data_IF_107044994347
#
_entry.id   IF_107044994347
#
_cell.length_a   1.000
_cell.length_b   1.000
_cell.length_c   1.000
_cell.angle_alpha   90.00
_cell.angle_beta   90.00
_cell.angle_gamma   90.00
#
_symmetry.space_group_name_H-M   'P 1'
#
loop_
_entity.id
_entity.type
_entity.pdbx_description
1 polymer ?
#
# COMPACT_ATOMS: atom_id res chain seq x y z
N UNK A 1 7.30 -1.45 17.02
CA UNK A 1 5.75 -2.18 17.76
C UNK A 1 5.13 -2.72 17.10
N UNK A 2 4.84 -3.70 17.77
CA UNK A 2 3.91 -5.00 17.61
C UNK A 2 2.50 -4.35 17.06
N UNK A 3 2.48 -5.15 15.52
CA UNK A 3 1.43 -4.97 14.89
C UNK A 3 -0.23 -5.01 15.74
N UNK A 4 -0.09 -5.72 16.22
CA UNK A 4 -1.68 -5.91 16.84
C UNK A 4 -1.25 -4.61 17.94
N UNK A 5 -0.47 -3.88 18.68
CA UNK A 5 -0.75 -2.92 19.57
C UNK A 5 -1.07 -1.46 18.82
N UNK A 6 -0.64 -1.32 17.02
CA UNK A 6 -1.10 -0.51 16.43
C UNK A 6 -2.00 -0.45 16.12
N UNK A 7 -2.85 -1.77 15.56
CA UNK A 7 -4.25 -2.17 15.18
C UNK A 7 -5.09 -1.94 16.54
N UNK A 8 -4.88 -1.95 17.42
CA UNK A 8 -5.58 -1.59 18.81
C UNK A 8 -5.92 0.03 18.99
N UNK A 9 -4.75 0.77 18.36
CA UNK A 9 -4.76 1.88 18.76
C UNK A 9 -5.33 2.84 18.21
N UNK A 10 -4.94 2.65 16.63
CA UNK A 10 -6.15 2.69 15.15
C UNK A 10 -7.71 2.45 15.59
N UNK A 11 -7.47 1.14 15.93
CA UNK A 11 -9.24 1.36 16.01
C UNK A 11 -10.14 1.77 17.30
N UNK A 12 -9.13 1.82 18.00
CA UNK A 12 -9.35 2.70 19.40
C UNK A 12 -9.99 4.40 19.06
N UNK A 13 -8.84 4.66 17.93
CA UNK A 13 -9.00 6.04 17.53
C UNK A 13 -10.36 6.07 16.81
N UNK A 14 -10.10 5.36 15.83
CA UNK A 14 -11.36 5.35 14.61
C UNK A 14 -12.73 4.89 14.83
N UNK A 15 -12.98 4.25 16.30
CA UNK A 15 -14.24 3.69 16.35
C UNK A 15 -14.59 4.52 17.63
N UNK A 16 -14.00 4.77 18.52
CA UNK A 16 -14.27 5.37 19.92
C UNK A 16 -14.21 6.70 20.39
N UNK A 17 -12.99 7.30 19.54
CA UNK A 17 -13.15 8.79 19.22
C UNK A 17 -13.66 9.96 18.26
N UNK A 18 -14.56 10.72 18.91
CA UNK A 18 -15.37 11.05 17.74
C UNK A 18 -14.78 12.05 16.50
N UNK A 19 -15.22 11.93 15.45
CA UNK A 19 -14.44 12.65 14.41
C UNK A 19 -14.28 14.19 14.63
N UNK A 20 -14.51 15.12 15.38
CA UNK A 20 -14.49 16.39 15.55
C UNK A 20 -13.33 16.14 16.73
N UNK A 21 -12.85 15.54 17.45
CA UNK A 21 -11.78 15.54 18.22
C UNK A 21 -10.90 14.54 17.44
N UNK A 22 -10.92 13.57 16.68
CA UNK A 22 -10.23 12.35 16.13
C UNK A 22 -9.61 13.90 14.93
N UNK A 23 -9.91 14.74 14.03
CA UNK A 23 -9.54 15.59 13.11
C UNK A 23 -9.21 17.08 13.96
N UNK A 24 -9.19 17.19 15.00
CA UNK A 24 -8.42 17.73 15.97
C UNK A 24 -7.07 17.93 15.74
N UNK A 25 -6.12 19.14 15.15
CA UNK A 25 -4.81 19.00 15.19
C UNK A 25 -4.31 19.31 16.32
N UNK A 26 -4.72 19.91 17.42
CA UNK A 26 -4.61 20.26 18.88
C UNK A 26 -4.59 18.60 19.38
N UNK A 27 -5.35 17.91 19.40
CA UNK A 27 -5.55 16.54 19.82
C UNK A 27 -4.34 15.68 19.22
N UNK A 28 -4.61 16.02 17.91
CA UNK A 28 -3.29 14.90 17.00
C UNK A 28 -1.95 14.84 17.13
N UNK A 29 -1.78 16.65 17.57
CA UNK A 29 -0.52 17.05 17.60
C UNK A 29 0.66 15.88 18.56
N UNK A 30 0.08 15.58 20.04
CA UNK A 30 1.19 14.38 20.59
C UNK A 30 1.61 12.98 19.86
N UNK A 31 0.21 12.53 19.25
CA UNK A 31 0.29 11.47 18.49
C UNK A 31 1.44 11.80 17.19
N UNK A 32 1.14 12.62 16.45
CA UNK A 32 2.40 12.86 15.50
C UNK A 32 3.36 13.09 15.94
N UNK A 33 4.17 13.90 17.13
CA UNK A 33 5.40 13.95 17.60
C UNK A 33 6.01 12.81 17.73
N UNK A 34 5.02 11.75 18.32
CA UNK A 34 5.41 10.10 18.42
C UNK A 34 5.51 9.17 17.19
N UNK A 35 4.76 9.52 16.41
CA UNK A 35 5.15 8.10 15.31
C UNK A 35 6.04 9.36 14.38
N UNK A 36 6.36 10.34 14.68
CA UNK A 36 7.40 11.21 13.16
C UNK A 36 8.58 11.11 13.92
N UNK A 37 8.75 11.18 15.39
CA UNK A 37 9.85 10.91 16.43
C UNK A 37 10.33 12.18 16.70
N UNK A 38 9.84 13.46 16.74
CA UNK A 38 9.89 15.28 15.91
C UNK A 38 8.83 15.97 16.69
N UNK A 39 9.59 17.01 17.32
CA UNK A 39 8.78 18.16 18.32
C UNK A 39 8.17 19.11 17.43
N UNK A 40 8.36 19.12 15.87
CA UNK A 40 7.81 19.51 14.86
C UNK A 40 6.98 18.94 13.86
N UNK A 41 5.82 18.73 14.35
CA UNK A 41 5.59 17.78 13.09
C UNK A 41 4.11 18.43 12.52
N UNK A 42 4.44 19.90 12.21
CA UNK A 42 3.32 20.54 11.05
C UNK A 42 3.52 20.02 9.62
N UNK A 43 4.93 19.95 9.70
CA UNK A 43 5.07 18.91 8.34
C UNK A 43 4.07 18.17 7.84
N UNK A 44 4.31 17.28 8.67
CA UNK A 44 3.44 15.87 8.15
C UNK A 44 1.73 16.05 8.47
N UNK A 45 1.69 16.86 9.65
CA UNK A 45 0.04 17.19 9.94
C UNK A 45 -0.43 18.38 8.65
N UNK A 46 0.62 18.87 7.55
CA UNK A 46 0.27 20.04 6.36
C UNK A 46 0.20 18.94 5.30
N UNK A 47 0.41 17.12 5.26
CA UNK A 47 0.90 16.28 3.75
C UNK A 47 -0.45 16.59 3.35
N UNK A 48 -1.26 15.96 3.70
CA UNK A 48 -2.83 15.89 2.94
C UNK A 48 -3.16 17.63 2.28
N UNK A 49 -2.89 18.27 3.04
CA UNK A 49 -3.39 19.79 2.18
C UNK A 49 -2.55 19.94 0.86
N UNK A 50 -1.30 19.88 1.08
CA UNK A 50 -0.17 19.99 0.23
C UNK A 50 0.04 19.08 -1.10
N UNK A 51 -0.21 17.85 -0.59
CA UNK A 51 -0.46 16.75 -1.82
C UNK A 51 -0.33 16.53 -3.36
N UNK A 52 -1.87 17.15 -3.12
CA UNK A 52 -2.50 17.67 -4.24
C UNK A 52 -1.56 18.83 -5.39
N UNK A 53 -0.81 19.32 -4.50
CA UNK A 53 0.02 20.59 -5.26
C UNK A 53 1.34 20.25 -5.50
N UNK A 54 1.79 18.94 -5.13
CA UNK A 54 3.36 18.26 -5.25
C UNK A 54 3.49 17.74 -6.56
N UNK A 55 4.48 18.35 -7.20
CA UNK A 55 5.36 17.41 -8.12
C UNK A 55 5.75 16.18 -7.79
N UNK A 56 5.37 15.23 -8.67
CA UNK A 56 6.09 13.96 -8.78
C UNK A 56 7.55 13.54 -7.99
N UNK A 57 8.22 14.64 -8.30
CA UNK A 57 9.85 14.28 -7.60
C UNK A 57 9.52 14.68 -5.91
N UNK A 58 8.90 15.83 -5.88
CA UNK A 58 8.66 16.49 -4.89
C UNK A 58 7.63 15.30 -3.87
N UNK A 59 6.95 14.34 -4.45
CA UNK A 59 6.03 13.48 -3.59
C UNK A 59 7.15 12.31 -3.05
N UNK A 60 7.73 11.86 -4.62
CA UNK A 60 8.93 10.89 -4.03
C UNK A 60 9.91 10.78 -2.89
N UNK A 61 10.56 12.64 -3.12
CA UNK A 61 11.32 12.75 -2.04
C UNK A 61 10.96 12.91 -0.25
N UNK A 62 9.62 13.15 -0.26
CA UNK A 62 8.66 13.27 0.66
C UNK A 62 8.75 11.89 1.35
N UNK A 63 8.17 10.87 0.78
CA UNK A 63 8.13 9.16 1.03
C UNK A 63 9.51 8.97 1.42
N UNK A 64 10.77 8.74 0.20
CA UNK A 64 12.11 8.39 0.61
C UNK A 64 12.49 9.12 2.59
N UNK A 65 12.17 10.86 2.26
CA UNK A 65 12.49 11.50 3.87
C UNK A 65 11.72 11.23 4.87
N UNK A 66 10.51 9.81 4.74
CA UNK A 66 9.66 9.58 5.54
C UNK A 66 10.49 8.75 6.80
N UNK A 67 10.44 9.27 8.05
CA UNK A 67 11.01 8.85 9.95
C UNK A 67 10.20 8.16 11.05
N UNK A 68 8.70 7.50 9.89
CA UNK A 68 7.60 7.14 10.85
C UNK A 68 8.29 5.87 11.84
N UNK A 69 7.27 5.51 12.28
CA UNK A 69 7.40 4.38 13.02
C UNK A 69 7.10 3.43 12.58
N UNK A 70 6.43 2.87 11.13
CA UNK A 70 5.84 2.29 9.83
C UNK A 70 7.03 1.80 9.16
N UNK A 71 8.21 2.49 8.55
CA UNK A 71 9.05 2.38 7.65
C UNK A 71 9.81 0.86 8.14
N UNK A 72 10.17 0.68 9.43
CA UNK A 72 10.87 -0.14 9.96
C UNK A 72 9.93 -1.62 9.83
N UNK A 73 8.94 -2.00 9.61
CA UNK A 73 8.23 -3.01 9.22
C UNK A 73 8.68 -3.63 8.02
N UNK A 74 8.92 -5.33 8.62
CA UNK A 74 9.11 -6.32 7.48
C UNK A 74 7.89 -5.68 6.28
N UNK A 75 6.67 -5.97 6.84
CA UNK A 75 5.12 -6.08 5.57
C UNK A 75 4.44 -5.29 6.48
N UNK A 76 3.72 -4.42 5.98
CA UNK A 76 2.29 -4.06 6.45
C UNK A 76 0.87 -4.59 6.16
N UNK A 77 1.07 -6.11 5.17
CA UNK A 77 0.13 -6.94 4.92
C UNK A 77 -0.17 -7.74 6.20
N UNK A 78 -1.42 -8.25 6.63
CA UNK A 78 -1.54 -9.15 7.74
C UNK A 78 -1.29 -11.24 7.19
N UNK A 79 -1.35 -11.39 7.89
CA UNK A 79 -0.73 -12.85 7.99
C UNK A 79 -2.16 -13.13 6.77
N UNK A 80 -2.99 -13.27 7.04
CA UNK A 80 -4.30 -13.57 6.01
C UNK A 80 -4.14 -13.44 4.62
N UNK A 81 -3.46 -12.04 4.88
CA UNK A 81 -3.46 -11.25 3.05
C UNK A 81 -2.41 -12.21 2.75
N UNK A 82 -0.97 -12.29 3.59
CA UNK A 82 0.34 -13.02 3.16
C UNK A 82 -0.30 -14.61 2.27
N UNK A 83 -0.69 -15.43 3.16
CA UNK A 83 -1.23 -16.64 3.14
C UNK A 83 -1.89 -16.72 1.97
N UNK A 84 -3.07 -15.39 1.67
CA UNK A 84 -4.00 -16.13 0.57
C UNK A 84 -2.98 -15.27 -0.62
N UNK A 85 -2.18 -14.59 -1.06
CA UNK A 85 -1.44 -14.02 -1.97
C UNK A 85 -0.36 -15.19 -2.43
N UNK A 86 -0.08 -15.44 -1.26
CA UNK A 86 1.17 -16.63 -1.82
C UNK A 86 0.22 -18.19 -2.31
N UNK A 87 -1.29 -18.23 -2.12
CA UNK A 87 -2.15 -19.40 -2.30
C UNK A 87 -2.30 -18.82 -3.92
N UNK A 88 -2.99 -17.59 -3.79
CA UNK A 88 -3.59 -17.07 -5.25
C UNK A 88 -2.22 -16.88 -6.79
N UNK A 89 -0.83 -17.08 -6.14
CA UNK A 89 0.41 -16.99 -6.69
C UNK A 89 1.06 -18.45 -7.24
N UNK A 90 0.66 -19.12 -6.78
CA UNK A 90 0.85 -20.53 -6.46
C UNK A 90 1.69 -21.09 -7.90
N UNK A 91 0.73 -21.15 -8.79
CA UNK A 91 0.67 -21.30 -10.46
C UNK A 91 1.57 -20.14 -10.90
N UNK A 92 1.73 -19.22 -10.65
CA UNK A 92 2.25 -18.15 -11.73
C UNK A 92 3.56 -17.76 -11.63
N UNK A 93 4.28 -17.99 -13.27
CA UNK A 93 5.49 -18.39 -13.70
C UNK A 93 6.23 -16.70 -13.33
N UNK A 94 5.70 -15.83 -13.38
CA UNK A 94 5.71 -14.20 -13.72
C UNK A 94 5.03 -13.96 -12.46
N UNK A 95 6.00 -12.87 -11.39
CA UNK A 95 4.93 -12.11 -10.37
C UNK A 95 5.72 -11.02 -10.37
N UNK A 96 4.87 -9.47 -10.31
CA UNK A 96 5.15 -8.14 -10.22
C UNK A 96 4.29 -8.00 -8.38
N UNK A 97 5.31 -7.09 -8.21
CA UNK A 97 5.58 -6.72 -6.60
C UNK A 97 5.06 -5.30 -7.01
N UNK A 98 4.38 -4.29 -6.70
CA UNK A 98 3.97 -2.85 -6.85
C UNK A 98 4.26 -2.33 -5.62
N UNK A 99 4.96 -1.68 -5.28
CA UNK A 99 5.28 -1.26 -3.34
C UNK A 99 5.53 -2.10 -2.99
N UNK A 100 6.88 -2.53 -3.24
CA UNK A 100 6.93 -4.00 -2.69
C UNK A 100 7.65 -3.73 -1.31
N UNK A 101 8.47 -2.75 -1.03
CA UNK A 101 9.36 -2.17 -0.05
C UNK A 101 10.66 -2.74 0.00
N UNK A 102 11.20 -3.22 1.13
CA UNK A 102 11.87 -4.27 1.27
C UNK A 102 11.71 -5.49 0.63
N UNK A 103 10.75 -5.86 0.19
CA UNK A 103 10.88 -7.27 -0.64
C UNK A 103 10.42 -8.07 -0.12
N UNK A 104 10.01 -7.96 1.19
CA UNK A 104 9.33 -9.15 2.08
C UNK A 104 8.46 -10.09 1.33
N UNK A 105 7.28 -9.48 0.80
CA UNK A 105 6.21 -10.59 0.02
C UNK A 105 7.09 -11.18 -0.99
N UNK A 106 7.66 -10.35 -1.91
CA UNK A 106 8.73 -11.32 -2.71
C UNK A 106 9.41 -12.75 -1.94
N UNK A 107 10.25 -12.47 -1.10
CA UNK A 107 10.99 -13.20 -0.48
C UNK A 107 10.18 -14.78 0.00
N UNK A 108 8.75 -14.37 0.40
CA UNK A 108 7.77 -14.76 0.56
C UNK A 108 7.16 -15.77 0.09
N UNK A 109 6.92 -15.38 -1.29
CA UNK A 109 6.81 -16.21 -2.94
C UNK A 109 8.20 -16.62 -3.08
N UNK A 110 9.25 -16.39 -2.80
CA UNK A 110 10.17 -17.24 -3.40
C UNK A 110 10.50 -18.67 -2.73
N UNK A 111 10.08 -18.61 -1.30
CA UNK A 111 10.00 -19.85 -0.62
C UNK A 111 9.15 -20.95 -1.15
N UNK A 112 7.93 -20.65 -1.41
CA UNK A 112 6.85 -21.51 -1.93
C UNK A 112 7.31 -22.03 -3.47
N UNK A 113 7.50 -20.87 -4.27
CA UNK A 113 8.21 -20.97 -5.74
C UNK A 113 9.41 -20.18 -6.23
N UNK A 114 10.02 -21.30 -6.52
CA UNK A 114 11.45 -21.57 -6.58
C UNK A 114 11.45 -20.90 -8.01
N UNK A 115 10.66 -21.48 -9.08
CA UNK A 115 10.38 -21.36 -10.07
C UNK A 115 10.26 -20.46 -10.65
N UNK A 116 9.49 -19.46 -10.27
CA UNK A 116 9.18 -17.89 -10.18
C UNK A 116 9.36 -17.56 -10.50
N UNK A 117 10.14 -16.08 -11.68
CA UNK A 117 10.54 -14.69 -11.93
C UNK A 117 9.51 -14.01 -11.28
N UNK A 118 10.23 -13.27 -10.11
CA UNK A 118 9.88 -12.42 -9.19
C UNK A 118 10.48 -10.87 -9.65
N UNK A 119 9.99 -10.11 -9.59
CA UNK A 119 9.73 -8.51 -9.66
C UNK A 119 9.50 -7.81 -8.78
N UNK A 120 10.03 -6.80 -8.40
CA UNK A 120 9.97 -5.49 -7.32
C UNK A 120 9.89 -4.05 -7.90
N UNK A 121 8.65 -3.89 -7.74
CA UNK A 121 8.81 -2.06 -7.91
C UNK A 121 8.39 -1.29 -6.98
N UNK A 122 9.30 0.08 -6.76
CA UNK A 122 9.09 0.85 -5.27
C UNK A 122 9.66 2.12 -6.15
N UNK A 123 9.31 3.08 -4.62
CA UNK A 123 10.22 4.73 -5.26
C UNK A 123 11.52 4.83 -4.76
N UNK A 124 11.41 3.63 -3.62
CA UNK A 124 13.28 3.50 -3.03
C UNK A 124 14.25 3.18 -4.05
N UNK A 125 15.44 3.84 -3.96
CA UNK A 125 16.60 3.62 -4.77
C UNK A 125 17.43 1.93 -4.99
N UNK A 126 17.06 1.97 -3.82
CA UNK A 126 17.90 0.48 -4.02
C UNK A 126 16.61 -0.61 -2.84
N UNK A 127 16.66 -1.95 -2.91
CA UNK A 127 16.83 -3.12 -1.98
C UNK A 127 18.01 -4.06 -1.65
N UNK A 128 18.62 -3.89 -0.88
CA UNK A 128 20.14 -4.48 -0.66
C UNK A 128 19.75 -6.11 -0.56
N UNK A 129 20.27 -6.78 -1.20
CA UNK A 129 20.39 -8.33 -0.84
C UNK A 129 19.42 -9.26 -1.64
N UNK A 130 18.39 -8.10 -2.49
CA UNK A 130 17.42 -8.92 -3.04
C UNK A 130 17.51 -10.10 -4.08
N UNK A 131 16.23 -11.43 -3.62
CA UNK A 131 16.79 -12.51 -4.64
C UNK A 131 15.40 -12.31 -5.94
N UNK A 132 14.98 -11.24 -6.01
CA UNK A 132 14.35 -10.68 -7.39
C UNK A 132 14.86 -9.70 -7.70
N UNK A 133 14.13 -9.69 -8.90
CA UNK A 133 14.38 -7.80 -10.08
C UNK A 133 14.10 -7.24 -9.52
N UNK A 134 14.88 -5.93 -9.23
CA UNK A 134 14.15 -4.61 -8.80
C UNK A 134 13.91 -3.42 -9.56
N UNK A 135 13.11 -2.38 -9.30
CA UNK A 135 13.24 -1.63 -10.70
C UNK A 135 12.73 0.11 -9.56
N UNK A 136 13.51 0.55 -9.91
CA UNK A 136 12.92 1.91 -9.28
C UNK A 136 11.80 2.87 -10.17
N UNK A 137 10.78 2.25 -9.75
CA UNK A 137 10.05 3.21 -10.61
C UNK A 137 7.92 3.96 -9.76
N UNK A 138 7.37 4.17 -10.05
CA UNK A 138 6.12 4.81 -9.69
C UNK A 138 5.09 3.73 -10.38
N UNK A 139 3.88 3.97 -9.31
CA UNK A 139 3.14 2.51 -9.56
C UNK A 139 2.11 2.91 -10.85
N UNK A 140 2.31 4.47 -10.86
CA UNK A 140 1.56 4.74 -12.04
C UNK A 140 2.03 5.44 -13.64
N UNK A 141 3.52 4.66 -13.35
CA UNK A 141 4.15 4.84 -14.77
C UNK A 141 5.06 3.65 -14.45
N UNK A 142 4.56 2.52 -15.15
CA UNK A 142 5.45 1.28 -15.19
C UNK A 142 6.50 0.82 -15.71
N UNK A 143 7.47 -0.05 -15.79
CA UNK A 143 8.71 0.08 -16.92
C UNK A 143 8.57 -1.13 -17.62
N UNK A 144 7.71 -1.57 -17.67
CA UNK A 144 7.24 -2.98 -18.31
C UNK A 144 6.44 -2.84 -19.42
N UNK A 145 6.39 -3.35 -20.32
CA UNK A 145 5.33 -3.68 -21.56
C UNK A 145 3.82 -4.42 -20.91
N UNK A 146 3.03 -4.37 -22.15
CA UNK A 146 1.58 -4.96 -21.91
C UNK A 146 1.32 -6.42 -21.30
N UNK A 147 1.20 -6.57 -20.56
CA UNK A 147 0.99 -8.30 -20.20
C UNK A 147 2.51 -9.23 -20.25
N UNK A 148 3.07 -8.40 -19.46
CA UNK A 148 4.16 -8.91 -18.95
C UNK A 148 4.19 -9.97 -17.87
N UNK A 149 3.43 -9.46 -16.51
CA UNK A 149 3.88 -10.67 -15.62
C UNK A 149 2.24 -11.09 -15.56
N UNK A 150 2.22 -12.60 -15.20
CA UNK A 150 0.72 -13.84 -14.93
C UNK A 150 0.49 -13.05 -13.31
N UNK A 151 0.52 -12.32 -12.71
CA UNK A 151 0.01 -11.69 -11.28
C UNK A 151 0.54 -10.67 -11.20
N UNK A 152 0.60 -9.72 -10.80
CA UNK A 152 0.60 -8.34 -10.30
C UNK A 152 -0.45 -8.17 -9.09
N UNK A 153 0.64 -7.38 -8.15
CA UNK A 153 0.72 -7.54 -6.23
C UNK A 153 0.41 -6.02 -6.52
N UNK A 154 -0.40 -5.69 -5.61
CA UNK A 154 -0.20 -4.04 -5.54
C UNK A 154 -0.69 -3.61 -3.81
N UNK A 155 -0.34 -4.02 -3.08
CA UNK A 155 -0.67 -4.32 -1.17
C UNK A 155 0.07 -2.97 -0.83
N UNK A 156 -0.72 -2.20 0.13
CA UNK A 156 -0.92 -1.15 0.85
C UNK A 156 -0.56 0.13 0.11
N UNK A 157 -0.35 0.52 -1.10
CA UNK A 157 0.22 1.62 -1.70
C UNK A 157 -0.79 2.49 -2.37
N UNK A 158 -2.50 1.52 -3.05
CA UNK A 158 -3.29 2.62 -3.37
C UNK A 158 -3.87 3.80 -2.17
N UNK A 159 -3.77 3.42 -1.30
CA UNK A 159 -4.06 4.21 -0.39
C UNK A 159 -3.47 5.77 0.01
N UNK A 160 -2.16 5.18 -0.63
CA UNK A 160 -1.49 7.25 -0.89
C UNK A 160 -1.01 7.51 -1.92
N UNK A 161 -1.43 6.87 -2.96
CA UNK A 161 -1.30 7.52 -4.30
C UNK A 161 -2.49 8.66 -4.58
N UNK A 162 -1.71 9.54 -5.45
CA UNK A 162 -3.07 11.00 -6.28
C UNK A 162 -3.91 10.21 -6.51
N UNK A 163 -3.80 9.29 -7.87
CA UNK A 163 -4.53 8.79 -8.37
C UNK A 163 -5.23 7.30 -8.66
N UNK A 164 -5.34 6.72 -8.07
CA UNK A 164 -5.64 5.31 -7.52
C UNK A 164 -6.24 4.54 -8.89
N UNK A 165 -6.96 5.17 -9.68
CA UNK A 165 -7.41 4.58 -11.12
C UNK A 165 -6.49 4.75 -11.85
N UNK A 166 -5.53 5.73 -12.05
CA UNK A 166 -4.36 5.51 -13.07
C UNK A 166 -3.67 4.58 -12.36
N UNK A 167 -3.21 4.52 -11.30
CA UNK A 167 -2.39 3.09 -10.82
C UNK A 167 -2.97 1.85 -11.37
N UNK A 168 -4.38 1.89 -10.93
CA UNK A 168 -4.94 0.40 -11.51
C UNK A 168 -5.13 0.00 -13.05
N UNK A 169 -5.31 1.03 -14.05
CA UNK A 169 -5.06 1.19 -15.30
C UNK A 169 -3.42 -0.01 -15.58
N UNK A 170 -2.29 0.83 -14.93
CA UNK A 170 -1.26 0.43 -14.87
C UNK A 170 -1.20 -1.11 -14.87
N UNK A 171 -1.49 -1.43 -13.25
CA UNK A 171 -1.27 -2.75 -12.66
C UNK A 171 -2.11 -3.70 -14.01
N UNK A 172 -3.08 -3.46 -14.68
CA UNK A 172 -3.92 -4.03 -15.15
C UNK A 172 -3.29 -4.27 -16.75
N UNK A 173 -2.47 -2.90 -17.11
CA UNK A 173 -1.88 -3.12 -18.50
C UNK A 173 -0.54 -4.43 -18.41
N UNK A 174 -0.19 -4.10 -17.40
CA UNK A 174 1.32 -5.24 -16.84
C UNK A 174 0.65 -6.29 -16.63
N UNK A 175 -0.15 -6.61 -15.86
CA UNK A 175 -0.74 -7.87 -15.80
C UNK A 175 -1.36 -9.02 -16.62
N UNK A 176 -1.09 -10.32 -17.50
CA UNK A 176 -1.66 -11.06 -18.25
C UNK A 176 -2.94 -11.55 -17.96
N UNK A 177 -3.21 -11.84 -16.60
CA UNK A 177 -4.13 -13.16 -15.65
C UNK A 177 -4.81 -12.21 -14.48
N UNK A 178 -4.15 -12.01 -13.80
CA UNK A 178 -4.72 -10.97 -12.56
C UNK A 178 -3.72 -10.23 -12.17
N UNK A 179 -4.76 -9.17 -11.20
CA UNK A 179 -4.33 -8.33 -10.18
C UNK A 179 -4.97 -8.54 -8.79
N UNK A 180 -3.76 -8.02 -7.80
CA UNK A 180 -4.22 -8.36 -6.86
C UNK A 180 -4.54 -6.96 -5.98
N UNK A 181 -4.99 -6.51 -5.11
CA UNK A 181 -4.73 -5.19 -4.51
C UNK A 181 -5.42 -6.00 -3.00
N UNK A 182 -4.30 -5.17 -2.33
CA UNK A 182 -4.78 -5.25 -0.32
C UNK A 182 -4.36 -3.71 -0.13
N UNK A 183 -5.70 -3.44 0.40
CA UNK A 183 -5.50 -2.09 1.06
C UNK A 183 -6.32 -2.18 2.70
N UNK A 184 -6.28 -1.00 3.57
CA UNK A 184 -6.54 -1.28 4.77
C UNK A 184 -8.55 -0.72 4.36
N UNK A 185 -9.34 -1.58 4.88
CA UNK A 185 -10.57 -1.06 5.28
C UNK A 185 -10.25 -0.03 6.23
N UNK A 186 -10.50 1.49 6.09
CA UNK A 186 -10.18 2.47 7.12
C UNK A 186 -11.48 3.51 6.23
N UNK A 187 -12.22 4.29 8.16
CA UNK A 187 -12.89 5.23 7.36
C UNK A 187 -12.02 6.82 7.39
N UNK A 188 -12.42 7.90 6.63
CA UNK A 188 -11.76 9.02 5.89
C UNK A 188 -11.98 9.86 7.06
N UNK A 189 -10.12 10.09 7.58
CA UNK A 189 -10.06 11.18 8.93
C UNK A 189 -8.87 12.02 8.33
N UNK A 190 -9.10 13.39 8.75
CA UNK A 190 -8.35 14.13 8.16
C UNK A 190 -6.30 13.85 8.81
N UNK A 191 -6.42 13.86 9.76
CA UNK A 191 -5.48 13.46 10.75
C UNK A 191 -5.20 12.04 10.87
N UNK A 192 -4.56 11.43 9.77
CA UNK A 192 -3.82 9.90 10.45
C UNK A 192 -2.53 9.99 10.45
N UNK A 193 -2.07 8.56 11.25
CA UNK A 193 -0.95 8.72 11.46
C UNK A 193 0.33 7.58 10.60
N UNK A 194 -0.44 7.55 9.05
CA UNK A 194 -0.01 6.98 7.89
C UNK A 194 -0.18 7.62 6.83
N UNK A 195 0.51 8.29 5.82
CA UNK A 195 0.49 8.96 4.86
C UNK A 195 -0.72 8.72 3.92
N UNK A 196 -1.97 8.16 4.66
CA UNK A 196 -3.42 7.43 3.45
C UNK A 196 -3.84 8.91 3.12
N UNK A 197 -4.19 8.83 1.76
CA UNK A 197 -5.07 10.15 1.28
C UNK A 197 -6.49 9.68 0.17
N UNK A 198 -5.95 8.12 0.30
CA UNK A 198 -7.71 7.50 -0.35
C UNK A 198 -7.74 6.65 0.65
N UNK A 199 -9.12 6.68 1.24
CA UNK A 199 -10.15 5.53 2.15
C UNK A 199 -10.39 4.77 1.45
N UNK A 200 -10.12 3.55 1.67
CA UNK A 200 -11.74 2.39 1.23
C UNK A 200 -12.24 1.91 2.75
N UNK A 201 -13.38 2.61 2.54
CA UNK A 201 -14.26 1.82 4.02
C UNK A 201 -15.35 0.58 3.32
N UNK A 202 -15.94 0.69 2.50
CA UNK A 202 -16.74 -0.26 1.41
C UNK A 202 -16.23 -0.47 0.68
N UNK A 203 -16.73 -2.02 0.29
CA UNK A 203 -15.91 -2.72 -0.95
C UNK A 203 -15.93 -2.17 -2.46
N UNK A 204 -17.40 -1.62 -2.33
CA UNK A 204 -18.06 -1.03 -3.74
C UNK A 204 -16.34 0.29 -4.09
N UNK A 205 -15.82 0.80 -3.14
CA UNK A 205 -15.08 1.75 -3.53
C UNK A 205 -14.08 1.48 -4.60
N UNK A 206 -13.66 0.55 -3.93
CA UNK A 206 -12.61 -0.69 -4.83
C UNK A 206 -13.13 -1.16 -6.18
N UNK A 207 -14.24 -1.37 -5.82
CA UNK A 207 -14.79 -2.08 -7.02
C UNK A 207 -15.09 -1.19 -8.04
N UNK A 208 -15.09 0.26 -7.98
CA UNK A 208 -15.34 1.58 -9.14
C UNK A 208 -13.69 1.79 -9.62
N UNK A 209 -12.74 1.26 -9.01
CA UNK A 209 -11.33 1.38 -9.55
C UNK A 209 -10.88 0.36 -10.98
N UNK A 210 -11.86 -0.80 -10.93
CA UNK A 210 -11.80 -1.69 -12.06
C UNK A 210 -13.43 -1.95 -12.53
N UNK A 211 -14.12 -0.89 -12.48
CA UNK A 211 -15.63 -1.30 -13.57
C UNK A 211 -15.86 -1.51 -14.99
N UNK A 212 -16.72 -2.75 -14.75
CA UNK A 212 -17.22 -3.58 -15.70
C UNK A 212 -16.24 -4.93 -15.92
N UNK A 213 -14.93 -4.98 -14.86
CA UNK A 213 -14.10 -5.71 -14.93
C UNK A 213 -14.53 -7.36 -13.93
N UNK A 214 -14.21 -8.56 -14.41
CA UNK A 214 -14.29 -9.46 -13.27
C UNK A 214 -13.70 -9.52 -11.76
N UNK A 215 -14.04 -8.95 -11.32
CA UNK A 215 -13.53 -8.48 -9.87
C UNK A 215 -14.49 -9.09 -8.84
N UNK A 216 -13.64 -9.77 -7.55
CA UNK A 216 -14.16 -9.81 -6.47
C UNK A 216 -13.15 -9.19 -5.11
N UNK A 217 -13.96 -8.75 -4.33
CA UNK A 217 -13.55 -8.07 -2.89
C UNK A 217 -14.40 -8.54 -1.84
N UNK A 218 -13.30 -8.79 -0.76
CA UNK A 218 -13.91 -9.60 0.60
C UNK A 218 -12.80 -8.71 1.67
N UNK A 219 -13.45 -8.63 2.92
CA UNK A 219 -12.76 -8.43 3.81
C UNK A 219 -11.61 -9.79 4.63
N UNK A 220 -10.28 -9.52 4.93
CA UNK A 220 -9.46 -10.30 5.74
C UNK A 220 -8.17 -9.48 6.57
N UNK A 221 -8.70 -9.77 8.00
CA UNK A 221 -8.20 -9.73 8.81
C UNK A 221 -8.06 -8.27 8.78
N UNK A 222 -9.24 -7.51 8.84
CA UNK A 222 -9.20 -5.81 8.76
C UNK A 222 -8.44 -4.91 7.00
N UNK A 223 -8.18 -5.66 6.41
CA UNK A 223 -7.44 -5.57 5.22
C UNK A 223 -9.02 -5.98 4.23
N UNK A 224 -9.30 -4.95 3.08
CA UNK A 224 -9.74 -5.53 1.87
C UNK A 224 -8.96 -6.16 0.75
N UNK A 225 -9.29 -7.39 0.20
CA UNK A 225 -8.37 -8.31 -0.23
C UNK A 225 -9.41 -8.26 -1.59
N UNK A 226 -9.09 -7.89 -2.64
CA UNK A 226 -9.82 -7.79 -3.83
C UNK A 226 -8.69 -8.39 -4.89
N UNK A 227 -8.91 -9.39 -6.15
CA UNK A 227 -8.43 -9.69 -7.34
C UNK A 227 -9.29 -9.43 -8.35
N UNK A 228 -9.06 -9.09 -9.39
CA UNK A 228 -9.10 -8.69 -10.28
C UNK A 228 -8.82 -9.68 -11.51
N UNK A 229 -9.78 -10.34 -12.62
CA UNK A 229 -9.29 -11.14 -13.52
C UNK A 229 -8.98 -10.72 -15.08
N UNK A 230 -8.48 -11.13 -16.03
CA UNK A 230 -8.14 -10.42 -17.12
C UNK A 230 -8.81 -11.64 -17.80
#
# INVERSE_FOLDING_TARGET
MNRSLTNAIRWMMDELVPAGIRDSRVFMWPFYCLAYKTLKPAKYMRFKSNVWTMGSDDYADFYRSLNSVSRNRLTDNNHACVEQIVADSRDAKSVLDVGCGLGYLLNRLREESRRAELTGVDLLNEVPGSTFSYHQASADALPFPDNAFDVVLCTHVIEHVIDPTKVVRELLRVAREKVIIVTPRQRPFYYTLDEHINFFFYAEQLGRLAPGLNSTTRALSGDWYMVIRK
#
